data_IF_828049371687
#
_entry.id   IF_828049371687
#
_cell.length_a   1.000
_cell.length_b   1.000
_cell.length_c   1.000
_cell.angle_alpha   90.00
_cell.angle_beta   90.00
_cell.angle_gamma   90.00
#
_symmetry.space_group_name_H-M   'P 1'
#
loop_
_entity.id
_entity.type
_entity.pdbx_description
1 polymer ?
#
# COMPACT_ATOMS: atom_id res chain seq x y z
N UNK A 1 10.43 41.31 -11.91
CA UNK A 1 9.97 41.14 -13.23
C UNK A 1 10.70 39.61 -13.64
N UNK A 2 10.32 38.65 -13.63
CA UNK A 2 9.96 37.68 -14.59
C UNK A 2 10.01 37.62 -16.26
N UNK A 3 11.01 37.24 -16.63
CA UNK A 3 10.96 37.22 -18.39
C UNK A 3 10.56 36.70 -18.37
N UNK A 4 9.06 36.20 -19.39
CA UNK A 4 8.51 35.36 -20.31
C UNK A 4 9.51 35.05 -20.98
N UNK A 5 9.47 33.46 -21.03
CA UNK A 5 10.56 32.58 -21.78
C UNK A 5 10.50 32.98 -23.53
N UNK A 6 11.09 33.14 -24.83
CA UNK A 6 10.64 33.20 -26.07
C UNK A 6 11.25 31.71 -26.41
N UNK A 7 11.15 30.55 -26.11
CA UNK A 7 11.04 29.32 -26.35
C UNK A 7 11.00 28.09 -25.38
N UNK A 8 10.02 27.25 -25.63
CA UNK A 8 9.46 26.43 -24.75
C UNK A 8 8.38 26.26 -24.11
N UNK A 9 7.45 25.40 -24.36
CA UNK A 9 6.76 25.41 -23.50
C UNK A 9 6.68 24.92 -21.99
N UNK A 10 6.52 25.17 -21.04
CA UNK A 10 6.38 24.25 -19.70
C UNK A 10 6.25 23.15 -19.70
N UNK A 11 7.16 22.26 -19.17
CA UNK A 11 7.07 20.64 -19.64
C UNK A 11 6.78 20.11 -18.16
N UNK A 12 6.13 21.27 -17.62
CA UNK A 12 5.32 20.72 -16.37
C UNK A 12 3.88 21.20 -16.24
N UNK A 13 3.13 20.57 -17.44
CA UNK A 13 1.90 20.28 -16.90
C UNK A 13 1.37 20.09 -15.68
N UNK A 14 0.27 20.22 -15.01
CA UNK A 14 -0.30 19.89 -13.68
C UNK A 14 -0.10 17.96 -13.59
N UNK A 15 -0.60 17.83 -14.95
CA UNK A 15 -0.37 16.30 -14.85
C UNK A 15 0.96 15.55 -14.65
N UNK A 16 1.79 16.13 -15.41
CA UNK A 16 2.62 16.03 -15.38
C UNK A 16 3.45 15.50 -13.66
N UNK A 17 3.39 16.67 -13.21
CA UNK A 17 3.84 17.00 -11.82
C UNK A 17 2.92 15.89 -10.74
N UNK A 18 1.81 15.49 -10.95
CA UNK A 18 0.85 14.70 -10.32
C UNK A 18 1.57 13.35 -10.52
N UNK A 19 1.60 12.58 -12.05
CA UNK A 19 2.42 11.73 -12.35
C UNK A 19 3.70 11.49 -11.35
N UNK A 20 4.90 12.93 -11.60
CA UNK A 20 6.14 12.68 -10.82
C UNK A 20 6.03 12.41 -9.53
N UNK A 21 5.00 13.02 -8.89
CA UNK A 21 4.34 12.85 -7.48
C UNK A 21 4.02 11.31 -6.66
N UNK A 22 3.37 10.79 -7.70
CA UNK A 22 2.88 9.39 -8.01
C UNK A 22 3.98 8.22 -8.17
N UNK A 23 5.18 8.79 -9.06
CA UNK A 23 6.02 7.75 -9.27
C UNK A 23 7.09 7.88 -8.12
N UNK A 24 6.89 8.51 -7.64
CA UNK A 24 7.93 8.75 -5.99
C UNK A 24 7.31 8.21 -4.65
N UNK A 25 5.96 8.57 -4.57
CA UNK A 25 5.28 8.16 -3.97
C UNK A 25 5.25 6.52 -3.73
N UNK A 26 5.05 6.00 -4.83
CA UNK A 26 5.07 4.70 -5.20
C UNK A 26 6.46 4.29 -5.24
N UNK A 27 7.47 4.88 -5.63
CA UNK A 27 8.91 4.47 -5.49
C UNK A 27 9.96 4.31 -4.05
N UNK A 28 9.55 5.61 -3.67
CA UNK A 28 10.25 5.83 -2.14
C UNK A 28 9.40 5.37 -0.90
N UNK A 29 8.11 4.85 -0.84
CA UNK A 29 7.52 4.68 0.59
C UNK A 29 6.69 3.10 0.46
N UNK A 30 6.80 2.79 1.83
CA UNK A 30 6.10 1.77 2.51
C UNK A 30 5.09 2.13 2.92
N UNK A 31 4.01 2.87 3.00
CA UNK A 31 3.11 3.64 3.15
C UNK A 31 1.89 2.75 1.75
N UNK A 32 1.79 2.91 0.80
CA UNK A 32 0.76 2.61 -0.16
C UNK A 32 0.46 1.01 0.52
N UNK A 33 1.31 0.20 1.32
CA UNK A 33 1.35 -1.09 1.49
C UNK A 33 0.55 -1.27 3.02
N UNK A 34 1.18 -0.18 3.45
CA UNK A 34 0.47 0.24 5.01
C UNK A 34 -0.86 0.49 5.00
N UNK A 35 -1.42 1.14 3.80
CA UNK A 35 -2.85 1.26 3.73
C UNK A 35 -3.76 0.37 3.12
N UNK A 36 -3.00 -0.37 2.36
CA UNK A 36 -3.86 -2.23 1.96
C UNK A 36 -3.86 -2.92 3.08
N UNK A 37 -2.89 -2.58 4.30
CA UNK A 37 -3.42 -3.77 5.03
C UNK A 37 -4.32 -3.13 5.91
N UNK A 38 -4.59 -2.29 6.56
CA UNK A 38 -5.39 -1.26 7.39
C UNK A 38 -6.59 -1.41 6.80
N UNK A 39 -7.00 -1.24 5.78
CA UNK A 39 -7.57 -1.38 4.62
C UNK A 39 -8.53 -3.07 4.42
N UNK A 40 -7.61 -3.95 4.36
CA UNK A 40 -7.92 -5.06 4.86
C UNK A 40 -8.53 -5.93 6.24
N UNK A 41 -7.96 -5.23 7.20
CA UNK A 41 -8.61 -5.04 8.72
C UNK A 41 -9.35 -4.52 8.90
N UNK A 42 -9.97 -3.66 7.95
CA UNK A 42 -11.24 -3.00 8.18
C UNK A 42 -12.52 -3.71 7.70
N UNK A 43 -12.34 -4.57 6.59
CA UNK A 43 -12.98 -5.01 5.83
C UNK A 43 -12.81 -6.27 6.34
N UNK A 44 -12.10 -6.83 7.15
CA UNK A 44 -12.24 -8.15 7.92
C UNK A 44 -12.69 -7.94 9.11
N UNK A 45 -13.11 -6.55 9.98
CA UNK A 45 -13.33 -6.63 10.57
C UNK A 45 -14.85 -6.01 10.52
N UNK A 46 -15.74 -5.42 9.33
CA UNK A 46 -16.97 -5.06 9.25
C UNK A 46 -17.63 -6.29 8.64
N UNK A 47 -16.65 -7.52 8.16
CA UNK A 47 -17.27 -9.00 7.57
C UNK A 47 -17.34 -9.13 9.02
N UNK A 48 -16.54 -9.96 10.12
CA UNK A 48 -16.94 -10.08 11.54
C UNK A 48 -18.02 -9.93 12.58
N UNK A 49 -18.41 -8.48 12.26
CA UNK A 49 -19.53 -8.02 12.89
C UNK A 49 -20.81 -8.35 11.75
N UNK A 50 -20.36 -8.82 10.49
CA UNK A 50 -21.79 -9.03 9.82
C UNK A 50 -21.95 -9.90 9.90
N UNK A 51 -21.15 -11.19 10.27
CA UNK A 51 -21.01 -12.86 10.67
C UNK A 51 -21.99 -12.81 12.04
N UNK A 52 -21.46 -11.79 12.88
CA UNK A 52 -22.42 -12.27 14.13
C UNK A 52 -23.85 -11.72 13.95
N UNK A 53 -23.78 -10.40 13.63
CA UNK A 53 -25.50 -10.09 13.32
C UNK A 53 -25.76 -11.39 12.68
N UNK A 54 -25.74 -11.71 11.26
CA UNK A 54 -26.39 -13.08 10.92
C UNK A 54 -26.68 -14.15 11.79
N UNK A 55 -25.47 -14.38 12.49
CA UNK A 55 -25.83 -15.65 13.50
C UNK A 55 -26.85 -15.10 14.48
N UNK A 56 -26.87 -14.32 14.92
CA UNK A 56 -28.04 -13.91 15.99
C UNK A 56 -29.40 -13.68 15.28
N UNK A 57 -29.19 -12.96 13.72
CA UNK A 57 -30.45 -12.98 13.16
C UNK A 57 -31.06 -14.82 12.89
N UNK A 58 -30.24 -15.72 12.88
CA UNK A 58 -30.55 -17.15 12.77
C UNK A 58 -31.48 -17.32 13.76
N UNK A 59 -31.07 -17.40 15.17
CA UNK A 59 -31.10 -17.53 16.14
C UNK A 59 -32.78 -16.96 16.30
N UNK A 60 -32.94 -15.54 16.16
CA UNK A 60 -34.35 -14.79 15.94
C UNK A 60 -35.54 -15.31 15.35
N UNK A 61 -34.96 -15.73 14.09
CA UNK A 61 -35.64 -15.61 12.72
C UNK A 61 -35.82 -17.25 12.21
N UNK A 62 -36.48 -18.36 12.40
CA UNK A 62 -36.73 -19.64 12.10
C UNK A 62 -36.68 -19.67 10.63
N UNK A 63 -37.60 -18.92 10.06
CA UNK A 63 -37.62 -18.73 8.26
C UNK A 63 -36.32 -18.37 7.49
N UNK A 64 -35.37 -18.48 7.97
CA UNK A 64 -33.87 -18.21 7.58
C UNK A 64 -33.75 -19.66 6.34
N UNK A 65 -33.89 -19.57 5.37
CA UNK A 65 -33.12 -21.12 4.41
C UNK A 65 -32.33 -21.09 4.77
N UNK A 66 -32.05 -23.02 5.24
CA UNK A 66 -30.97 -23.61 6.07
C UNK A 66 -29.51 -23.74 4.89
N UNK A 67 -28.81 -23.73 5.66
CA UNK A 67 -27.08 -23.68 4.95
C UNK A 67 -27.01 -22.13 4.43
N UNK A 68 -27.88 -21.22 4.48
CA UNK A 68 -27.94 -20.26 3.62
C UNK A 68 -26.52 -19.30 4.70
N UNK A 69 -26.78 -18.95 6.16
CA UNK A 69 -26.55 -18.07 6.71
C UNK A 69 -24.83 -18.84 7.05
N UNK A 70 -25.00 -20.25 7.14
CA UNK A 70 -23.61 -20.87 7.18
C UNK A 70 -22.98 -20.50 5.92
N UNK A 71 -23.00 -20.68 4.79
CA UNK A 71 -22.04 -20.58 3.72
C UNK A 71 -21.78 -18.84 3.94
N UNK A 72 -22.46 -17.66 4.03
CA UNK A 72 -22.50 -16.18 4.16
C UNK A 72 -21.43 -16.31 5.06
N UNK A 73 -21.53 -16.94 6.24
CA UNK A 73 -20.37 -16.38 7.21
C UNK A 73 -18.85 -16.98 6.86
N UNK A 74 -19.15 -18.40 6.39
CA UNK A 74 -17.95 -19.02 5.73
C UNK A 74 -17.30 -18.22 4.52
N UNK A 75 -18.11 -17.57 3.79
CA UNK A 75 -17.93 -16.88 2.56
C UNK A 75 -17.00 -15.60 3.10
N UNK A 76 -17.53 -15.13 4.18
CA UNK A 76 -17.07 -13.37 4.99
C UNK A 76 -15.48 -13.76 5.67
N UNK A 77 -16.26 -15.38 6.08
CA UNK A 77 -14.41 -15.57 7.36
C UNK A 77 -12.93 -15.99 6.42
N UNK A 78 -13.43 -16.42 4.92
CA UNK A 78 -12.52 -16.96 4.07
C UNK A 78 -11.76 -15.90 3.39
N UNK A 79 -13.47 -14.82 3.00
CA UNK A 79 -13.06 -13.63 2.11
C UNK A 79 -11.85 -12.57 2.83
N UNK A 80 -11.98 -12.80 3.87
CA UNK A 80 -11.46 -11.61 4.94
C UNK A 80 -10.10 -11.98 5.49
N UNK A 81 -10.43 -13.27 5.56
CA UNK A 81 -8.41 -13.78 5.89
C UNK A 81 -7.73 -13.56 4.42
N UNK A 82 -8.45 -14.17 3.22
CA UNK A 82 -7.17 -14.06 1.88
C UNK A 82 -6.98 -12.59 1.58
N UNK A 83 -8.00 -11.92 1.89
CA UNK A 83 -7.25 -10.04 1.86
C UNK A 83 -6.35 -9.44 2.67
N UNK A 84 -6.39 -10.15 4.10
CA UNK A 84 -5.30 -10.11 5.44
C UNK A 84 -4.07 -10.61 4.78
N UNK A 85 -3.81 -12.08 4.16
CA UNK A 85 -3.03 -12.59 3.65
C UNK A 85 -2.22 -11.20 2.60
N UNK A 86 -3.01 -11.05 1.10
CA UNK A 86 -2.73 -10.52 0.57
C UNK A 86 -2.08 -9.10 1.00
N UNK A 87 -2.55 -8.45 1.97
CA UNK A 87 -1.91 -7.25 2.59
C UNK A 87 -0.75 -7.60 2.92
N UNK A 88 -0.28 -8.90 3.99
CA UNK A 88 1.34 -8.98 4.58
C UNK A 88 2.13 -9.53 3.66
N UNK A 89 1.35 -10.19 2.37
CA UNK A 89 2.17 -10.57 1.52
C UNK A 89 2.87 -9.39 0.66
N UNK A 90 2.06 -8.40 -0.17
CA UNK A 90 2.15 -7.36 -0.38
C UNK A 90 3.10 -6.27 0.59
N UNK A 91 3.15 -6.22 1.83
CA UNK A 91 4.62 -5.79 3.16
C UNK A 91 5.76 -6.34 2.89
N UNK A 92 5.62 -7.85 2.65
CA UNK A 92 7.18 -8.10 2.60
C UNK A 92 7.40 -8.25 1.01
N UNK A 93 6.54 -8.19 0.09
CA UNK A 93 7.33 -7.90 -1.26
C UNK A 93 7.68 -6.58 -1.08
N UNK A 94 6.98 -5.77 -1.03
CA UNK A 94 7.62 -4.69 -0.80
C UNK A 94 9.06 -4.32 -0.16
N UNK A 95 8.92 -4.84 1.32
CA UNK A 95 10.32 -5.01 1.40
C UNK A 95 11.38 -5.48 0.94
N UNK A 96 11.20 -6.45 0.10
CA UNK A 96 12.30 -7.27 -0.78
C UNK A 96 12.55 -6.29 -1.94
N UNK A 97 11.86 -5.50 -2.70
CA UNK A 97 11.49 -4.60 -3.46
C UNK A 97 12.71 -3.49 -3.22
N UNK A 98 12.48 -2.64 -2.05
CA UNK A 98 13.48 -1.97 -1.72
C UNK A 98 14.89 -2.11 -1.29
N UNK A 99 14.87 -3.58 -0.43
CA UNK A 99 16.44 -4.36 -0.51
C UNK A 99 16.58 -4.87 -1.87
N UNK A 100 16.19 -5.30 -2.58
CA UNK A 100 16.71 -5.52 -4.04
C UNK A 100 17.20 -3.92 -4.80
N UNK A 101 16.42 -2.70 -4.74
CA UNK A 101 16.81 -1.91 -5.76
C UNK A 101 17.77 -0.67 -4.80
N UNK A 102 18.63 -1.19 -4.13
CA UNK A 102 19.60 -1.13 -3.41
C UNK A 102 19.48 0.55 -3.37
N UNK A 103 18.64 1.29 -3.29
CA UNK A 103 18.65 2.81 -2.79
C UNK A 103 19.45 3.30 -1.72
N UNK A 104 20.55 4.17 -1.96
CA UNK A 104 21.13 4.74 -1.08
C UNK A 104 20.59 5.60 -0.54
N UNK A 105 20.58 5.26 0.97
CA UNK A 105 19.95 5.72 2.32
C UNK A 105 20.18 7.20 2.39
N UNK A 106 21.12 7.57 1.41
CA UNK A 106 22.38 8.88 1.39
C UNK A 106 22.54 9.65 0.07
N UNK A 107 22.29 10.40 -0.56
CA UNK A 107 22.97 11.46 -1.25
C UNK A 107 24.16 12.76 -0.75
N UNK A 108 25.35 12.15 -0.94
CA UNK A 108 26.15 13.29 -0.34
C UNK A 108 26.07 14.22 -1.44
N UNK A 109 25.65 15.13 -0.33
CA UNK A 109 25.17 16.27 -1.36
C UNK A 109 26.54 17.27 -1.31
N UNK A 110 27.52 17.35 -0.68
CA UNK A 110 28.49 17.73 -0.32
C UNK A 110 29.53 16.98 0.88
N UNK A 111 31.15 16.91 0.31
CA UNK A 111 31.74 16.68 1.25
C UNK A 111 33.14 17.46 0.89
N UNK A 112 33.59 17.60 3.23
CA UNK A 112 34.67 19.32 2.92
C UNK A 112 35.74 18.06 3.70
N UNK A 113 36.97 18.58 3.15
CA UNK A 113 37.94 18.16 3.76
C UNK A 113 37.96 16.48 3.81
N UNK A 114 37.82 15.61 2.63
CA UNK A 114 37.53 14.24 2.80
C UNK A 114 39.36 14.05 1.85
N UNK A 115 40.46 13.35 2.73
CA UNK A 115 40.85 12.56 1.75
C UNK A 115 41.24 11.45 1.37
N UNK A 116 40.86 11.14 0.22
CA UNK A 116 40.67 10.26 -0.83
C UNK A 116 41.37 9.04 -0.50
N UNK A 117 41.23 8.23 0.20
CA UNK A 117 42.03 6.95 0.41
C UNK A 117 40.66 5.42 -0.59
N UNK A 118 40.99 6.10 -1.98
CA UNK A 118 40.79 4.85 -2.33
C UNK A 118 40.54 3.62 -1.96
N UNK A 119 39.00 2.83 -1.34
CA UNK A 119 38.58 1.39 -1.75
C UNK A 119 37.47 1.59 -2.11
N UNK A 120 37.03 1.25 -3.62
CA UNK A 120 36.23 0.10 -3.97
C UNK A 120 36.05 -1.11 -3.10
N UNK A 121 35.15 -1.84 -2.68
CA UNK A 121 34.83 -2.99 -2.26
C UNK A 121 33.52 -2.79 -1.59
N UNK A 122 32.98 -3.91 -2.65
CA UNK A 122 31.30 -4.49 -2.47
C UNK A 122 31.12 -4.00 -1.16
#
# INVERSE_FOLDING_TARGET
PHHQRLYGKSNYTLMKLVRLWLNGFTNFSILPLRLCFIFGFMIFLAGLLLAGFLLILKFTNPQIFVGWTSIIVAIIIFGGSNVMLIGLVGEYLGRVFLTLNHQPQSIIKETVNISTTSRHRY
#
